data_IF_487263230763
#
_entry.id   IF_487263230763
#
_cell.length_a   1.000
_cell.length_b   1.000
_cell.length_c   1.000
_cell.angle_alpha   90.00
_cell.angle_beta   90.00
_cell.angle_gamma   90.00
#
_symmetry.space_group_name_H-M   'P 1'
#
loop_
_entity.id
_entity.type
_entity.pdbx_description
1 polymer ?
#
# COMPACT_ATOMS: atom_id res chain seq x y z
N UNK A 1 20.20 -3.34 15.93
CA UNK A 1 19.74 -2.03 15.63
C UNK A 1 18.86 -2.25 14.37
N UNK A 2 19.61 -3.60 13.08
CA UNK A 2 19.04 -3.04 12.03
C UNK A 2 17.40 -3.74 12.15
N UNK A 3 17.21 -4.61 12.77
CA UNK A 3 15.66 -5.49 12.90
C UNK A 3 14.61 -4.58 13.52
N UNK A 4 15.02 -3.50 14.25
CA UNK A 4 14.24 -2.32 14.93
C UNK A 4 14.00 -1.26 13.90
N UNK A 5 14.94 -0.94 12.86
CA UNK A 5 14.42 -0.59 11.58
C UNK A 5 13.50 -1.03 10.82
N UNK A 6 13.87 -2.10 10.36
CA UNK A 6 13.05 -3.17 9.53
C UNK A 6 11.81 -2.93 9.65
N UNK A 7 11.61 -2.90 11.15
CA UNK A 7 10.20 -3.16 12.20
C UNK A 7 9.59 -1.92 11.68
N UNK A 8 10.48 -0.73 11.75
CA UNK A 8 9.71 0.05 11.45
C UNK A 8 9.06 0.47 9.86
N UNK A 9 9.95 0.10 9.15
CA UNK A 9 9.80 0.55 7.70
C UNK A 9 8.98 -0.41 7.58
N UNK A 10 8.48 -1.46 7.88
CA UNK A 10 7.19 -2.40 7.48
C UNK A 10 6.28 -1.74 8.04
N UNK A 11 6.16 -1.12 9.20
CA UNK A 11 4.95 -0.56 9.78
C UNK A 11 4.39 0.68 8.88
N UNK A 12 5.49 1.50 8.78
CA UNK A 12 4.77 2.52 7.79
C UNK A 12 4.17 2.48 6.38
N UNK A 13 5.62 0.98 6.07
CA UNK A 13 4.37 0.80 4.47
C UNK A 13 2.99 0.16 4.62
N UNK A 14 2.21 0.07 5.99
CA UNK A 14 1.01 -0.80 6.56
C UNK A 14 1.44 -2.46 5.88
N UNK A 15 2.63 -2.62 5.81
CA UNK A 15 3.18 -4.43 5.80
C UNK A 15 3.23 -5.09 7.38
N UNK A 16 2.81 -4.52 8.57
CA UNK A 16 2.80 -4.96 10.44
C UNK A 16 2.24 -5.71 10.29
N UNK A 17 0.23 -5.66 9.80
CA UNK A 17 -1.00 -6.58 9.98
C UNK A 17 -1.46 -6.72 8.59
N UNK A 18 -2.13 -7.97 8.93
CA UNK A 18 -3.61 -7.75 7.38
C UNK A 18 -4.28 -6.62 7.10
N UNK A 19 -4.64 -6.20 6.10
CA UNK A 19 -5.60 -5.29 5.92
C UNK A 19 -5.24 -3.94 7.29
N UNK A 20 -4.53 -3.43 6.82
CA UNK A 20 -4.53 -2.17 7.45
C UNK A 20 -5.07 -0.97 7.27
N UNK A 21 -5.68 -0.74 6.55
CA UNK A 21 -7.05 -0.04 5.82
C UNK A 21 -8.22 -0.43 5.84
N UNK A 22 -9.49 0.57 5.71
CA UNK A 22 -10.80 0.54 5.06
C UNK A 22 -11.15 -0.64 3.99
N UNK A 23 -12.00 -1.18 3.60
CA UNK A 23 -12.29 -1.23 2.52
C UNK A 23 -12.51 -0.90 1.27
N UNK A 24 -12.32 -1.30 -0.03
CA UNK A 24 -12.75 -0.43 -1.02
C UNK A 24 -12.42 0.89 -1.42
N UNK A 25 -13.01 1.74 -2.13
CA UNK A 25 -12.32 3.12 -2.32
C UNK A 25 -12.24 3.87 -1.18
N UNK A 26 -12.49 3.67 0.55
CA UNK A 26 -12.34 4.40 1.04
C UNK A 26 -10.78 3.91 1.76
N UNK A 27 -10.67 2.32 1.12
CA UNK A 27 -9.32 2.19 2.44
C UNK A 27 -8.49 2.86 1.42
N UNK A 28 -8.77 2.46 -0.26
CA UNK A 28 -7.31 2.88 -1.41
C UNK A 28 -7.09 4.51 -1.21
N UNK A 29 -8.17 5.41 -0.59
CA UNK A 29 -7.75 6.64 -0.29
C UNK A 29 -7.30 6.71 1.36
N UNK A 30 -7.34 5.90 2.39
CA UNK A 30 -6.53 5.86 3.25
C UNK A 30 -5.04 5.51 3.03
N UNK A 31 -5.09 4.41 2.02
CA UNK A 31 -3.48 3.80 1.91
C UNK A 31 -2.99 4.87 1.49
N UNK A 32 -3.47 5.22 0.50
CA UNK A 32 -2.92 7.03 -0.66
C UNK A 32 -1.98 7.37 0.40
N UNK A 33 -3.17 8.36 1.27
CA UNK A 33 -2.23 9.07 2.44
C UNK A 33 -1.73 8.68 2.96
N UNK A 34 -1.50 7.64 3.64
CA UNK A 34 -0.70 7.05 4.55
C UNK A 34 0.68 6.60 4.03
N UNK A 35 0.51 6.18 3.01
CA UNK A 35 1.69 6.02 1.92
C UNK A 35 2.31 7.24 1.24
N UNK A 36 2.02 8.36 1.57
CA UNK A 36 2.35 10.06 1.00
C UNK A 36 2.52 10.01 -0.21
N UNK A 37 2.50 9.22 -1.25
CA UNK A 37 2.64 9.22 -2.83
C UNK A 37 2.19 7.77 -3.20
N UNK A 38 1.80 8.11 -4.42
CA UNK A 38 1.62 6.81 -5.40
C UNK A 38 2.49 7.20 -6.50
N UNK A 39 3.29 5.93 -6.85
CA UNK A 39 4.24 6.58 -8.17
C UNK A 39 3.44 5.94 -9.22
N UNK A 40 3.54 6.83 -10.60
CA UNK A 40 3.23 7.03 -11.52
C UNK A 40 4.13 6.09 -12.74
N UNK A 41 3.90 5.37 -13.40
CA UNK A 41 4.58 4.72 -14.41
C UNK A 41 4.25 5.09 -15.92
N UNK A 42 4.86 5.66 -16.75
CA UNK A 42 4.81 5.93 -18.44
C UNK A 42 4.70 4.41 -18.80
N UNK A 43 4.61 3.22 -17.97
CA UNK A 43 5.03 1.63 -19.12
C UNK A 43 3.93 1.10 -18.92
N UNK A 44 2.62 0.83 -19.37
CA UNK A 44 1.37 -0.12 -19.27
C UNK A 44 1.72 -1.16 -18.03
N UNK A 45 2.75 -1.81 -18.51
CA UNK A 45 3.19 -2.79 -17.92
C UNK A 45 3.82 -2.98 -16.04
N UNK A 46 4.07 -1.39 -15.99
CA UNK A 46 3.84 -1.43 -14.87
C UNK A 46 2.55 -0.46 -13.81
N UNK A 47 1.68 -0.19 -14.83
CA UNK A 47 0.67 -0.26 -14.05
C UNK A 47 0.38 -1.21 -12.79
N UNK A 48 0.01 -2.21 -13.62
CA UNK A 48 -0.22 -3.21 -12.61
C UNK A 48 0.61 -3.11 -11.10
N UNK A 49 1.60 -2.76 -11.03
CA UNK A 49 2.80 -2.16 -9.64
C UNK A 49 1.67 -1.62 -8.47
N UNK A 50 1.25 -0.36 -9.16
CA UNK A 50 -0.12 0.74 -8.49
C UNK A 50 -0.52 -0.42 -7.40
N UNK A 51 -1.63 -1.41 -8.77
CA UNK A 51 -2.79 -2.06 -7.94
C UNK A 51 -2.24 -3.54 -7.22
N UNK A 52 -0.78 -3.79 -7.42
CA UNK A 52 -0.46 -4.61 -6.97
C UNK A 52 -0.14 -4.70 -4.56
N UNK A 53 0.09 -2.88 -5.00
CA UNK A 53 0.33 -2.12 -3.68
C UNK A 53 -0.42 -1.88 -3.08
N UNK A 54 -1.86 -1.54 -3.81
CA UNK A 54 -3.03 -1.38 -2.79
C UNK A 54 -4.00 -2.74 -2.23
N UNK A 55 -3.86 -3.35 -3.62
CA UNK A 55 -4.37 -5.20 -3.12
C UNK A 55 -3.86 -5.80 -2.00
N UNK A 56 -2.76 -5.34 -2.00
CA UNK A 56 -1.42 -6.05 -0.68
C UNK A 56 -2.12 -5.19 1.12
N UNK A 57 -3.07 -4.35 0.97
CA UNK A 57 -2.94 -3.83 1.61
C UNK A 57 -4.72 -3.47 1.80
N UNK A 58 -5.47 -3.16 1.35
CA UNK A 58 -6.73 -2.90 0.78
C UNK A 58 -7.84 -3.97 0.77
N UNK A 59 -8.40 -4.25 1.81
CA UNK A 59 -9.70 -5.22 1.13
C UNK A 59 -10.48 -4.92 0.31
N UNK A 60 -11.13 -5.98 -0.29
CA UNK A 60 -11.86 -5.79 -1.68
C UNK A 60 -11.63 -4.71 -2.52
N UNK A 61 -10.48 -4.28 -2.96
CA UNK A 61 -9.95 -3.30 -3.37
C UNK A 61 -10.61 -3.57 -4.88
N UNK A 62 -11.02 -3.03 -5.92
CA UNK A 62 -11.42 -2.73 -6.84
C UNK A 62 -10.32 -2.24 -8.26
N UNK A 63 -10.64 -3.10 -9.36
CA UNK A 63 -9.31 -2.62 -10.55
C UNK A 63 -10.21 -1.61 -11.59
#
# INVERSE_FOLDING_TARGET
MTSFLKKIALLKQGLGKNSPFAAGRQGTLEAIEHLGYVQIDTISVVERAHHHILWSRVPDYDL
#
